data_IF_575154955550
#
_entry.id   IF_575154955550
#
_cell.length_a   1.000
_cell.length_b   1.000
_cell.length_c   1.000
_cell.angle_alpha   90.00
_cell.angle_beta   90.00
_cell.angle_gamma   90.00
#
_symmetry.space_group_name_H-M   'P 1'
#
loop_
_entity.id
_entity.type
_entity.pdbx_description
1 polymer ?
#
# COMPACT_ATOMS: atom_id res chain seq x y z
N UNK A 1 4.27 -13.04 17.31
CA UNK A 1 3.89 -12.63 16.34
C UNK A 1 2.87 -12.76 15.00
N UNK A 2 1.69 -12.85 14.45
CA UNK A 2 1.18 -13.58 13.45
C UNK A 2 1.11 -13.04 12.32
N UNK A 3 1.94 -13.98 11.57
CA UNK A 3 2.25 -13.34 10.10
C UNK A 3 0.92 -13.57 9.19
N UNK A 4 0.73 -12.49 7.99
CA UNK A 4 -0.52 -13.23 7.15
C UNK A 4 -0.21 -14.42 6.56
N UNK A 5 0.87 -15.17 6.47
CA UNK A 5 0.83 -16.48 5.90
C UNK A 5 -0.15 -17.35 6.86
N UNK A 6 -0.24 -16.98 7.94
CA UNK A 6 -0.43 -18.04 8.94
C UNK A 6 -2.23 -17.75 9.23
N UNK A 7 -2.72 -16.86 8.44
CA UNK A 7 -3.80 -16.91 8.41
C UNK A 7 -4.94 -17.45 6.99
N UNK A 8 -5.71 -17.65 6.65
CA UNK A 8 -7.15 -18.25 5.65
C UNK A 8 -7.44 -16.91 5.16
N UNK A 9 -6.99 -16.42 4.12
CA UNK A 9 -7.49 -15.24 3.12
C UNK A 9 -8.70 -14.82 2.29
N UNK A 10 -8.99 -16.31 2.17
CA UNK A 10 -10.16 -16.77 1.54
C UNK A 10 -11.64 -16.21 1.49
N UNK A 11 -12.55 -15.50 0.58
CA UNK A 11 -13.22 -14.62 0.49
C UNK A 11 -13.60 -13.62 1.46
N UNK A 12 -12.32 -13.23 2.24
CA UNK A 12 -12.14 -12.24 3.19
C UNK A 12 -11.81 -10.84 2.76
N UNK A 13 -12.03 -9.70 3.35
CA UNK A 13 -12.43 -7.99 3.17
C UNK A 13 -10.69 -7.83 4.14
N UNK A 14 -9.27 -7.61 2.99
CA UNK A 14 -8.27 -7.61 3.78
C UNK A 14 -8.00 -5.87 3.39
N UNK A 15 -8.04 -5.55 4.70
CA UNK A 15 -7.39 -4.27 4.77
C UNK A 15 -5.74 -4.62 4.64
N UNK A 16 -4.65 -3.99 3.95
CA UNK A 16 -3.38 -3.93 4.28
C UNK A 16 -2.72 -2.48 4.08
N UNK A 17 -2.06 -2.26 5.55
CA UNK A 17 -1.21 -0.75 5.44
C UNK A 17 -0.26 -0.83 4.74
N UNK A 18 0.25 -0.02 3.61
CA UNK A 18 1.70 -0.25 3.24
C UNK A 18 2.44 0.89 3.16
N UNK A 19 3.64 1.15 3.05
CA UNK A 19 4.61 2.36 3.09
C UNK A 19 4.78 2.77 1.59
N UNK A 20 3.55 3.28 0.83
CA UNK A 20 3.68 3.99 -0.19
C UNK A 20 4.46 5.54 -0.26
N UNK A 21 4.96 5.71 0.74
CA UNK A 21 5.31 7.02 0.70
C UNK A 21 6.71 6.96 -0.04
N UNK A 22 6.84 7.18 -0.87
CA UNK A 22 7.72 7.16 -2.42
C UNK A 22 8.08 8.80 -3.01
N UNK A 23 9.07 8.74 -3.16
CA UNK A 23 9.72 10.19 -3.92
C UNK A 23 8.77 10.90 -5.06
N UNK A 24 7.66 12.22 -5.09
CA UNK A 24 7.83 12.34 -6.65
C UNK A 24 7.99 13.59 -6.81
N UNK A 25 7.78 13.94 -8.28
CA UNK A 25 8.20 15.18 -9.06
C UNK A 25 7.78 15.02 -10.11
N UNK A 26 6.92 16.25 -10.10
CA UNK A 26 5.66 16.71 -10.89
C UNK A 26 4.97 15.61 -11.54
N UNK A 27 4.15 15.13 -10.31
CA UNK A 27 2.89 13.60 -10.95
C UNK A 27 4.03 12.64 -11.07
N UNK A 28 5.23 12.53 -10.97
CA UNK A 28 6.00 11.52 -11.42
C UNK A 28 6.58 10.84 -10.53
N UNK A 29 6.60 9.32 -9.94
CA UNK A 29 7.42 8.44 -8.98
C UNK A 29 8.63 8.39 -9.53
N UNK A 30 9.96 8.97 -8.79
CA UNK A 30 11.51 8.97 -9.03
C UNK A 30 11.91 7.48 -8.90
N UNK A 31 11.14 6.80 -7.58
CA UNK A 31 11.96 5.24 -6.73
C UNK A 31 9.99 4.92 -6.41
N UNK A 32 10.39 3.49 -7.26
CA UNK A 32 9.44 2.75 -7.22
C UNK A 32 9.84 1.55 -6.37
N UNK A 33 10.63 1.42 -5.68
CA UNK A 33 11.52 0.48 -4.66
C UNK A 33 10.30 -0.08 -3.84
N UNK A 34 9.64 1.24 -3.06
CA UNK A 34 8.17 0.83 -1.59
C UNK A 34 7.21 -0.27 -2.44
N UNK A 35 6.47 -0.02 -3.68
CA UNK A 35 5.99 -0.16 -4.59
C UNK A 35 5.83 -1.58 -5.28
N UNK A 36 7.45 -2.14 -5.58
CA UNK A 36 7.91 -3.42 -6.00
C UNK A 36 7.89 -4.27 -4.53
N UNK A 37 7.88 -3.38 -3.26
CA UNK A 37 8.68 -4.27 -2.07
C UNK A 37 7.10 -5.21 -1.64
N UNK A 38 6.36 -4.45 -2.17
CA UNK A 38 4.82 -4.51 -1.76
C UNK A 38 4.04 -5.56 -2.21
N UNK A 39 4.25 -5.66 -3.76
CA UNK A 39 3.75 -6.31 -4.65
C UNK A 39 3.31 -7.82 -4.25
N UNK A 40 4.58 -8.97 -3.55
CA UNK A 40 4.25 -10.26 -3.07
C UNK A 40 2.80 -10.19 -2.29
N UNK A 41 3.21 -9.32 -1.39
CA UNK A 41 2.07 -9.95 0.03
C UNK A 41 0.87 -9.66 -0.85
N UNK A 42 0.49 -8.39 -1.76
CA UNK A 42 -0.87 -8.07 -2.40
C UNK A 42 -0.64 -9.18 -3.12
N UNK A 43 -0.58 -9.67 -3.72
CA UNK A 43 -0.72 -10.68 -4.92
C UNK A 43 -0.78 -11.85 -3.95
N UNK A 44 -0.16 -12.73 -3.30
CA UNK A 44 -0.17 -13.14 -1.84
C UNK A 44 -2.06 -13.54 -1.84
N UNK A 45 -2.26 -12.15 -1.43
CA UNK A 45 -3.80 -12.18 -0.82
C UNK A 45 -4.46 -11.90 -1.67
N UNK A 46 -4.16 -11.82 -3.12
CA UNK A 46 -5.39 -11.44 -4.41
C UNK A 46 -5.20 -12.81 -4.71
N UNK A 47 -4.46 -13.28 -5.14
CA UNK A 47 -3.91 -15.07 -5.52
C UNK A 47 -4.81 -16.12 -4.47
N UNK A 48 -4.95 -15.74 -2.98
CA UNK A 48 -5.84 -16.69 -2.42
C UNK A 48 -7.35 -16.27 -2.32
N UNK A 49 -7.99 -15.60 -2.72
CA UNK A 49 -9.50 -15.05 -3.12
C UNK A 49 -9.53 -13.90 -2.35
N UNK A 50 -9.11 -12.91 -1.93
CA UNK A 50 -9.07 -12.45 -0.79
C UNK A 50 -9.13 -10.81 -1.71
N UNK A 51 -10.80 -9.97 -1.07
CA UNK A 51 -10.76 -8.31 -1.79
C UNK A 51 -10.33 -7.94 -0.65
N UNK A 52 -9.22 -7.50 -1.42
CA UNK A 52 -7.98 -6.60 -0.99
C UNK A 52 -7.79 -4.86 -1.06
N UNK A 53 -8.21 -4.17 0.19
CA UNK A 53 -8.29 -2.66 0.47
C UNK A 53 -6.83 -2.25 0.76
N UNK A 54 -5.93 -1.10 0.37
CA UNK A 54 -4.81 -0.72 0.85
C UNK A 54 -4.87 0.12 1.15
N UNK A 55 -4.07 0.80 2.25
CA UNK A 55 -3.97 1.78 2.71
C UNK A 55 -2.71 2.97 3.21
N UNK A 56 -1.97 3.92 2.66
CA UNK A 56 -1.10 4.47 3.00
C UNK A 56 -0.78 5.90 3.33
N UNK A 57 0.23 6.62 3.98
CA UNK A 57 0.20 8.07 3.68
C UNK A 57 1.28 8.10 2.50
N UNK A 58 1.15 9.72 2.08
CA UNK A 58 2.22 9.92 1.24
C UNK A 58 2.60 11.25 1.98
N UNK A 59 4.21 11.61 2.05
CA UNK A 59 5.12 13.02 2.38
C UNK A 59 4.04 13.29 4.21
N UNK A 60 4.16 14.35 4.42
CA UNK A 60 3.29 14.98 5.33
C UNK A 60 2.14 15.71 5.64
N UNK A 61 1.46 15.87 5.21
CA UNK A 61 0.24 16.71 5.02
C UNK A 61 0.00 17.01 6.16
N UNK A 62 -0.70 18.87 6.26
CA UNK A 62 -1.02 19.05 6.81
C UNK A 62 -2.28 19.53 6.97
N UNK A 63 -3.51 19.01 7.65
CA UNK A 63 -5.04 19.27 7.73
C UNK A 63 -5.45 20.36 7.36
N UNK A 64 -6.59 20.25 6.34
CA UNK A 64 -7.14 21.44 5.78
C UNK A 64 -6.38 22.31 4.56
N UNK A 65 -4.94 21.34 4.41
CA UNK A 65 -3.86 21.60 3.12
C UNK A 65 -3.79 21.05 1.81
N UNK A 66 -4.18 21.20 0.97
CA UNK A 66 -3.72 20.65 -0.30
C UNK A 66 -2.34 20.70 -0.80
N UNK A 67 -1.55 19.88 -0.76
CA UNK A 67 -0.30 20.11 -1.25
C UNK A 67 -0.09 20.07 -2.84
N UNK A 68 -0.03 20.87 -4.19
CA UNK A 68 -0.12 20.72 -5.14
C UNK A 68 1.06 20.12 -5.78
N UNK A 69 1.91 20.01 -5.10
CA UNK A 69 3.22 19.42 -5.55
C UNK A 69 3.58 18.05 -5.10
N UNK A 70 2.61 17.66 -4.57
CA UNK A 70 2.72 16.11 -4.87
C UNK A 70 2.12 15.76 -6.15
#
# INVERSE_FOLDING_TARGET
MMSMSDLSLAGKRVLIREDFNVPIQAGRILDDTRLRAALPAISKALSAGARVMLVSHLGRPQEGQYDAAL
#
